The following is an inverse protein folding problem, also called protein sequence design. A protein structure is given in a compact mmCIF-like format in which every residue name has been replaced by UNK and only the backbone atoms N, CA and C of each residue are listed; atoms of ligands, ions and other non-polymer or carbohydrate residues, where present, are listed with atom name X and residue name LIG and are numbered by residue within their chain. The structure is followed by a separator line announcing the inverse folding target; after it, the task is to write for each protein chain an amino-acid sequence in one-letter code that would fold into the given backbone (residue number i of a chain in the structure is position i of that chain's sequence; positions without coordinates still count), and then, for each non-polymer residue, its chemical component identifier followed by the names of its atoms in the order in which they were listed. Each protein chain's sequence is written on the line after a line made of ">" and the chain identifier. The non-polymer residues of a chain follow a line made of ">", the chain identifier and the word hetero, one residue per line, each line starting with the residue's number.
data_IF_730069353749
#
_entry.id   IF_730069353749
#
_cell.length_a   1.000
_cell.length_b   1.000
_cell.length_c   1.000
_cell.angle_alpha   90.00
_cell.angle_beta   90.00
_cell.angle_gamma   90.00
#
_symmetry.space_group_name_H-M   'P 1'
#
loop_
_entity.id
_entity.type
_entity.pdbx_description
1 polymer ?
#
# COMPACT_ATOMS: atom_id res chain seq x y z
N UNK A 1 7.47 -13.62 3.67
CA UNK A 1 5.98 -13.87 2.75
C UNK A 1 4.87 -13.15 3.41
N UNK A 2 3.41 -12.85 2.81
CA UNK A 2 2.54 -12.47 3.53
C UNK A 2 1.79 -13.40 4.15
N UNK A 3 1.54 -13.26 5.20
CA UNK A 3 -0.01 -14.26 6.43
C UNK A 3 -0.74 -13.00 5.81
N UNK A 4 -1.84 -13.90 5.44
CA UNK A 4 -3.24 -13.43 5.23
C UNK A 4 -4.34 -13.65 6.58
N UNK A 5 -3.58 -14.78 7.37
CA UNK A 5 -4.06 -14.58 8.37
C UNK A 5 -3.62 -14.48 10.09
N UNK A 6 -2.34 -13.92 9.90
CA UNK A 6 -1.59 -12.70 10.57
C UNK A 6 -1.86 -11.59 10.45
N UNK A 7 -2.78 -11.06 11.07
CA UNK A 7 -3.10 -9.60 10.47
C UNK A 7 -3.24 -8.97 12.36
N UNK A 8 -2.49 -7.77 12.10
CA UNK A 8 -2.41 -6.62 12.98
C UNK A 8 -3.94 -6.00 12.76
N UNK A 9 -4.72 -5.55 13.98
CA UNK A 9 -5.96 -4.76 14.10
C UNK A 9 -5.51 -3.13 14.90
N UNK A 10 -4.02 -2.92 14.38
CA UNK A 10 -4.33 -1.18 14.76
C UNK A 10 -4.76 -0.59 14.06
N UNK A 11 -4.87 -0.71 12.74
CA UNK A 11 -6.05 0.53 12.02
C UNK A 11 -7.25 0.16 11.60
N UNK A 12 -8.24 0.43 12.64
CA UNK A 12 -9.48 0.03 12.25
C UNK A 12 -10.28 1.43 13.02
N UNK A 13 -11.28 1.56 11.73
CA UNK A 13 -12.31 2.21 11.78
C UNK A 13 -11.85 4.19 11.80
N UNK A 14 -10.86 4.25 11.22
CA UNK A 14 -10.14 5.51 12.01
C UNK A 14 -9.76 5.98 10.40
N UNK A 15 -9.61 7.49 9.90
CA UNK A 15 -9.05 7.63 8.75
C UNK A 15 -7.52 8.92 8.94
N UNK A 16 -6.75 8.70 10.22
CA UNK A 16 -5.91 9.31 10.62
C UNK A 16 -4.54 8.42 11.39
N UNK A 17 -3.61 8.24 10.59
CA UNK A 17 -2.40 7.45 11.41
C UNK A 17 -1.65 8.96 11.99
N UNK A 18 -0.70 8.97 12.70
CA UNK A 18 0.50 9.53 13.42
C UNK A 18 1.58 8.57 13.28
N UNK A 19 2.23 9.03 12.11
CA UNK A 19 3.54 8.46 11.49
C UNK A 19 4.34 7.95 12.98
N UNK A 20 5.00 6.83 13.16
CA UNK A 20 5.98 6.05 13.56
C UNK A 20 6.97 5.57 12.96
N UNK A 21 8.10 5.46 13.42
CA UNK A 21 8.82 4.38 12.74
C UNK A 21 8.70 3.53 13.05
N UNK A 22 8.34 3.28 14.54
CA UNK A 22 8.01 1.95 14.67
C UNK A 22 7.25 0.91 14.36
N UNK A 23 6.14 1.51 13.25
CA UNK A 23 5.68 1.10 12.10
C UNK A 23 6.49 0.27 11.13
N UNK A 24 7.76 0.43 10.65
CA UNK A 24 8.54 0.03 9.87
C UNK A 24 9.92 -1.05 10.24
N UNK A 25 9.67 -1.10 11.73
CA UNK A 25 10.60 -2.17 12.51
C UNK A 25 10.77 -3.02 11.76
N UNK A 26 10.04 -3.93 11.43
CA UNK A 26 9.78 -5.14 10.95
C UNK A 26 10.21 -5.25 9.67
N UNK A 27 8.75 -4.62 8.11
CA UNK A 27 9.16 -4.72 7.25
C UNK A 27 8.00 -3.54 6.59
N UNK A 28 8.13 -3.65 5.54
CA UNK A 28 6.84 -2.54 5.00
C UNK A 28 5.47 -2.91 5.30
N UNK A 29 4.22 -1.94 5.63
CA UNK A 29 3.30 -1.99 6.25
C UNK A 29 2.41 -2.64 4.66
N UNK A 30 1.71 -3.71 4.50
CA UNK A 30 0.57 -3.74 3.69
C UNK A 30 -0.55 -3.05 3.86
N UNK A 31 -1.02 -2.75 3.44
CA UNK A 31 -2.88 -2.57 3.46
C UNK A 31 -3.91 -3.12 2.59
N UNK A 32 -4.22 -3.83 2.30
CA UNK A 32 -4.74 -4.47 1.36
C UNK A 32 -6.41 -4.58 1.83
N UNK A 33 -7.22 -3.71 2.58
CA UNK A 33 -8.51 -3.76 2.82
C UNK A 33 -8.84 -2.50 3.37
N UNK A 34 -7.92 -1.39 3.14
CA UNK A 34 -8.39 0.17 3.09
C UNK A 34 -9.65 0.62 1.96
N UNK A 35 -10.98 0.90 2.83
CA UNK A 35 -12.19 1.22 2.54
C UNK A 35 -11.75 3.01 1.28
N UNK A 36 -10.92 3.68 1.82
CA UNK A 36 -10.21 4.98 0.86
C UNK A 36 -9.20 4.45 -0.19
N UNK A 37 -9.38 4.73 -1.39
CA UNK A 37 -8.86 4.86 -2.36
C UNK A 37 -8.10 5.96 -3.04
N UNK A 38 -7.47 6.69 -1.20
CA UNK A 38 -6.97 8.31 -1.21
C UNK A 38 -6.01 8.36 -0.13
N UNK A 39 -5.01 8.93 0.28
CA UNK A 39 -4.70 8.77 1.06
C UNK A 39 -3.41 10.10 1.07
N UNK A 40 -3.77 11.12 2.06
CA UNK A 40 -2.70 11.90 1.96
C UNK A 40 -1.21 12.13 3.42
N UNK A 41 -0.80 12.72 3.03
CA UNK A 41 0.92 12.64 3.91
C UNK A 41 0.77 14.29 4.47
N UNK A 42 0.74 14.66 5.66
CA UNK A 42 0.44 15.88 5.87
C UNK A 42 1.21 16.26 7.30
N UNK A 43 1.66 17.54 7.56
CA UNK A 43 2.51 17.78 8.62
C UNK A 43 1.23 18.42 9.68
N UNK A 44 1.32 18.16 10.92
CA UNK A 44 0.69 19.44 11.92
C UNK A 44 1.29 20.76 12.17
N UNK A 45 2.68 21.08 11.38
CA UNK A 45 3.80 22.19 11.52
C UNK A 45 3.77 22.93 10.39
N UNK A 46 3.06 22.60 9.52
CA UNK A 46 3.42 23.48 8.02
C UNK A 46 2.08 22.53 6.90
N UNK A 47 1.62 23.28 6.15
CA UNK A 47 0.76 23.42 5.28
C UNK A 47 0.96 22.42 4.35
N UNK A 48 2.60 22.55 3.91
CA UNK A 48 2.80 21.48 2.67
C UNK A 48 2.41 19.91 3.16
N UNK A 49 1.96 19.36 1.97
CA UNK A 49 1.50 17.90 1.93
C UNK A 49 1.55 17.57 0.24
N UNK A 50 1.21 16.05 0.05
CA UNK A 50 0.36 15.33 -0.77
C UNK A 50 -0.62 14.47 -1.00
N UNK A 51 -1.06 14.57 -1.44
CA UNK A 51 -2.22 13.36 -1.95
C UNK A 51 -2.21 12.42 -2.83
N UNK A 52 -2.34 11.10 -2.92
CA UNK A 52 -2.33 9.79 -3.25
C UNK A 52 -3.48 9.57 -3.61
N UNK A 53 -4.17 9.85 -5.12
CA UNK A 53 -5.63 9.01 -5.39
C UNK A 53 -4.92 7.42 -6.29
N UNK A 54 -5.79 6.49 -5.64
CA UNK A 54 -5.06 5.35 -6.40
C UNK A 54 -6.02 4.36 -6.36
N UNK A 55 -7.15 4.87 -7.24
CA UNK A 55 -8.86 4.04 -7.47
C UNK A 55 -8.21 2.72 -8.23
N UNK A 56 -7.74 3.12 -8.89
CA UNK A 56 -7.34 1.19 -9.41
C UNK A 56 -6.49 0.45 -8.69
N UNK A 57 -6.28 0.79 -7.60
CA UNK A 57 -5.21 0.17 -7.04
C UNK A 57 -5.71 -0.81 -5.69
N UNK A 58 -6.17 -2.44 -5.60
CA UNK A 58 -6.67 -2.48 -3.98
C UNK A 58 -5.66 -2.85 -3.14
N UNK A 59 -4.41 -2.58 -2.89
CA UNK A 59 -3.06 -2.52 -2.26
C UNK A 59 -2.64 -0.76 -2.07
N UNK A 60 -2.10 -0.84 -0.82
CA UNK A 60 -1.37 0.29 -0.35
C UNK A 60 0.01 -0.43 0.33
N UNK A 61 1.33 -0.08 -0.49
CA UNK A 61 1.91 -0.61 0.72
C UNK A 61 2.60 0.61 1.23
N UNK A 62 2.96 1.03 2.54
CA UNK A 62 3.60 2.22 3.53
C UNK A 62 4.86 2.13 3.48
N UNK A 63 6.34 2.45 3.59
CA UNK A 63 7.39 1.74 4.03
C UNK A 63 7.71 3.41 4.54
N UNK A 64 9.45 3.06 5.40
CA UNK A 64 10.37 3.94 5.32
C UNK A 64 11.50 3.11 5.80
N UNK A 65 12.95 3.56 6.10
CA UNK A 65 14.09 2.89 6.18
C UNK A 65 14.26 2.76 7.77
N UNK A 66 14.55 1.39 7.88
CA UNK A 66 15.19 0.78 9.38
C UNK A 66 16.67 2.22 9.67
N UNK A 67 16.94 2.55 9.23
CA UNK A 67 17.70 3.78 9.83
C UNK A 67 16.88 4.98 10.16
N UNK A 68 15.89 5.30 9.79
CA UNK A 68 14.92 6.39 10.59
C UNK A 68 15.34 7.89 9.05
N UNK A 69 15.74 7.30 7.74
CA UNK A 69 16.33 8.16 6.79
C UNK A 69 14.59 9.32 6.76
N UNK A 70 14.79 10.31 6.58
CA UNK A 70 13.42 11.48 6.47
C UNK A 70 12.74 10.97 5.19
N UNK A 71 12.44 9.85 4.30
CA UNK A 71 11.07 9.91 4.31
C UNK A 71 10.15 8.53 4.02
N UNK A 72 8.91 8.78 3.41
CA UNK A 72 7.60 8.15 3.71
C UNK A 72 7.49 7.21 1.83
N UNK A 73 7.89 5.87 1.82
CA UNK A 73 7.00 5.67 0.46
C UNK A 73 5.55 5.41 0.73
N UNK A 74 4.95 5.48 -0.10
CA UNK A 74 4.00 5.30 -0.66
C UNK A 74 3.48 4.73 -1.85
N UNK A 75 3.17 3.10 -2.17
CA UNK A 75 3.38 2.72 -3.22
C UNK A 75 2.21 1.71 -3.29
N UNK A 76 0.92 2.52 -4.68
CA UNK A 76 -0.16 1.82 -4.84
C UNK A 76 0.21 0.63 -5.94
N UNK A 77 -0.02 -0.62 -5.28
CA UNK A 77 0.25 -1.73 -5.68
C UNK A 77 -0.79 -2.93 -6.27
N UNK A 78 -0.85 -3.39 -7.46
CA UNK A 78 -1.81 -3.96 -8.22
C UNK A 78 -1.82 -5.23 -8.11
N UNK A 79 -0.77 -5.87 -7.16
CA UNK A 79 -0.33 -7.32 -7.16
C UNK A 79 0.28 -7.18 -5.44
N UNK A 80 0.57 -8.60 -4.88
CA UNK A 80 1.01 -8.50 -3.50
C UNK A 80 2.39 -9.17 -4.09
N UNK A 81 3.44 -9.06 -2.98
CA UNK A 81 4.45 -10.09 -2.79
C UNK A 81 3.88 -11.31 -2.36
N UNK A 82 4.65 -12.21 -2.76
CA UNK A 82 4.35 -13.82 -2.45
C UNK A 82 3.29 -14.26 -0.89
N UNK A 83 2.55 -14.93 -1.22
CA UNK A 83 1.68 -15.12 0.57
C UNK A 83 2.31 -16.62 0.83
N UNK A 84 1.90 -16.69 2.03
CA UNK A 84 1.44 -18.31 2.34
C UNK A 84 0.59 -19.28 1.89
N UNK A 85 -0.24 -18.31 1.27
CA UNK A 85 -1.71 -19.27 1.02
C UNK A 85 -1.47 -19.29 -0.60
N UNK A 86 -0.99 -19.07 -1.16
CA UNK A 86 -0.68 -19.40 -2.55
C UNK A 86 0.25 -20.60 -3.07
N UNK A 87 0.24 -20.91 -4.44
CA UNK A 87 0.76 -22.14 -4.96
C UNK A 87 1.71 -21.41 -5.57
N UNK A 88 2.54 -21.94 -6.55
CA UNK A 88 3.67 -21.90 -7.36
C UNK A 88 3.45 -21.26 -9.02
N UNK A 89 1.61 -21.66 -9.33
CA UNK A 89 1.23 -21.10 -10.69
C UNK A 89 0.67 -19.62 -10.22
N UNK A 90 1.04 -18.56 -11.08
CA UNK A 90 0.92 -17.48 -11.80
C UNK A 90 -0.74 -17.14 -11.17
N UNK A 91 -1.72 -17.74 -11.74
CA UNK A 91 -3.10 -17.42 -11.69
C UNK A 91 -3.40 -17.85 -10.26
N UNK A 92 -2.55 -18.30 -8.99
CA UNK A 92 -2.74 -18.45 -7.45
C UNK A 92 -2.37 -17.27 -6.80
N UNK A 93 -1.30 -16.72 -7.49
CA UNK A 93 -1.02 -14.77 -6.64
C UNK A 93 -2.31 -14.06 -6.47
N UNK A 94 -2.49 -13.24 -5.03
CA UNK A 94 -3.32 -12.58 -5.09
C UNK A 94 -3.37 -11.10 -5.88
N UNK A 95 -4.43 -10.77 -6.43
CA UNK A 95 -4.43 -9.75 -7.42
C UNK A 95 -3.74 -9.66 -8.33
N UNK A 96 -3.38 -10.86 -9.32
CA UNK A 96 -2.67 -11.14 -10.37
C UNK A 96 -3.94 -10.39 -10.76
N UNK A 97 -3.32 -9.84 -12.47
CA UNK A 97 -4.01 -9.15 -13.28
C UNK A 97 -3.60 -10.05 -14.45
N UNK A 98 -4.27 -11.18 -15.06
CA UNK A 98 -4.14 -11.99 -16.47
C UNK A 98 -4.58 -11.34 -17.76
N UNK A 99 -3.88 -11.05 -19.06
CA UNK A 99 -4.21 -10.59 -20.08
C UNK A 99 -4.39 -11.33 -21.14
N UNK A 100 -5.45 -11.98 -22.15
CA UNK A 100 -5.39 -12.76 -22.91
C UNK A 100 -4.58 -12.10 -24.05
N UNK A 101 -4.32 -13.25 -25.45
CA UNK A 101 -3.77 -12.60 -26.28
C UNK A 101 -4.09 -11.02 -26.51
N UNK A 102 -3.49 -10.36 -27.62
CA UNK A 102 -4.43 -8.63 -27.94
C UNK A 102 -5.06 -8.04 -26.97
N UNK A 103 -5.17 -8.41 -25.79
CA UNK A 103 -5.65 -7.56 -24.24
C UNK A 103 -4.42 -6.58 -24.23
N UNK A 104 -4.93 -5.29 -23.60
CA UNK A 104 -4.26 -3.98 -23.36
C UNK A 104 -5.17 -3.53 -21.97
N UNK A 105 -4.19 -3.27 -20.65
CA UNK A 105 -4.76 -2.93 -19.71
C UNK A 105 -4.00 -1.45 -19.32
N UNK A 106 -4.94 -0.68 -18.37
CA UNK A 106 -4.16 0.18 -18.37
C UNK A 106 -4.74 0.69 -16.65
N UNK A 107 -3.45 1.12 -15.59
CA UNK A 107 -3.92 1.52 -14.57
C UNK A 107 -3.08 2.78 -14.41
N UNK A 108 -3.29 3.74 -13.28
CA UNK A 108 -2.46 4.95 -12.76
C UNK A 108 -2.88 5.49 -11.45
N UNK A 109 -2.30 6.40 -10.82
CA UNK A 109 -2.28 7.14 -9.57
C UNK A 109 -1.86 8.35 -10.38
N UNK A 110 -2.87 9.25 -9.17
CA UNK A 110 -2.41 10.59 -9.31
C UNK A 110 -1.59 11.07 -8.07
N UNK A 111 -0.61 12.06 -8.29
CA UNK A 111 -0.55 12.68 -6.72
C UNK A 111 -0.30 14.26 -7.11
N UNK A 112 -1.30 14.53 -6.09
CA UNK A 112 -1.62 16.40 -5.91
C UNK A 112 -0.47 16.69 -4.68
N UNK A 113 0.20 17.87 -4.95
CA UNK A 113 1.33 18.41 -3.93
C UNK A 113 0.04 19.77 -3.75
N UNK A 114 -0.10 19.68 -2.35
CA UNK A 114 -0.04 21.35 -1.45
C UNK A 114 0.86 21.71 -0.83
#
# INVERSE_FOLDING_TARGET
>A
MLDFQDRSDWLKAQKELDLNYDFFSYDAVTLDELTSRSVSLRSRKHDKGLKLDFEEFPNLIVWSTLNKGPFLALEPWSGLSTSLEEGDHLEDKKNVRILNPAQSDQIGFDIEIF
#
